data_IF_144577001648
#
_entry.id   IF_144577001648
#
_cell.length_a   1.000
_cell.length_b   1.000
_cell.length_c   1.000
_cell.angle_alpha   90.00
_cell.angle_beta   90.00
_cell.angle_gamma   90.00
#
_symmetry.space_group_name_H-M   'P 1'
#
loop_
_entity.id
_entity.type
_entity.pdbx_description
1 polymer ?
#
# COMPACT_ATOMS: atom_id res chain seq x y z
N UNK A 1 0.64 12.62 -19.51
CA UNK A 1 0.76 11.21 -19.99
C UNK A 1 -0.56 10.54 -18.62
N UNK A 2 -1.07 9.72 -18.87
CA UNK A 2 -2.11 9.39 -17.92
C UNK A 2 -1.30 8.48 -17.02
N UNK A 3 -1.84 8.31 -15.51
CA UNK A 3 -1.14 7.99 -14.45
C UNK A 3 -1.06 6.46 -14.40
N UNK A 4 -0.78 5.63 -14.40
CA UNK A 4 -0.44 4.08 -13.84
C UNK A 4 -1.18 4.02 -12.31
N UNK A 5 -1.95 2.80 -11.93
CA UNK A 5 -2.09 2.48 -10.49
C UNK A 5 -0.95 2.20 -10.14
N UNK A 6 0.25 1.72 -10.26
CA UNK A 6 1.87 2.09 -9.64
C UNK A 6 1.95 3.48 -9.20
N UNK A 7 1.88 4.34 -10.67
CA UNK A 7 2.10 5.91 -10.47
C UNK A 7 1.93 6.32 -9.20
N UNK A 8 0.31 5.65 -9.21
CA UNK A 8 -0.41 6.18 -8.06
C UNK A 8 -0.35 5.86 -6.38
N UNK A 9 0.34 4.29 -6.27
CA UNK A 9 0.56 3.92 -5.34
C UNK A 9 1.89 4.31 -4.81
N UNK A 10 2.78 4.49 -5.52
CA UNK A 10 4.01 5.04 -5.59
C UNK A 10 3.68 6.59 -5.16
N UNK A 11 3.23 7.36 -5.55
CA UNK A 11 3.01 8.68 -5.19
C UNK A 11 2.14 8.50 -3.27
N UNK A 12 1.32 8.10 -3.21
CA UNK A 12 1.08 8.05 -1.93
C UNK A 12 1.78 7.83 -0.34
N UNK A 13 2.76 6.54 -0.91
CA UNK A 13 3.89 5.71 -0.29
C UNK A 13 4.92 7.07 -0.13
N UNK A 14 5.00 7.68 -0.96
CA UNK A 14 6.35 8.41 -1.02
C UNK A 14 6.05 9.84 -0.68
N UNK A 15 4.27 9.92 0.28
CA UNK A 15 3.86 10.77 0.89
C UNK A 15 4.13 10.69 2.31
N UNK A 16 3.82 9.81 2.90
CA UNK A 16 4.04 9.43 3.73
C UNK A 16 5.44 9.75 4.79
N UNK A 17 5.21 10.35 6.13
CA UNK A 17 6.50 10.08 6.75
C UNK A 17 6.89 9.01 7.05
N UNK A 18 8.48 8.92 7.28
CA UNK A 18 9.21 7.80 7.62
C UNK A 18 8.49 6.54 8.69
N UNK A 19 8.12 7.18 9.84
CA UNK A 19 7.38 6.20 10.56
C UNK A 19 6.03 5.94 10.34
N UNK A 20 5.47 6.79 9.64
CA UNK A 20 3.68 6.05 8.95
C UNK A 20 4.58 4.99 7.86
N UNK A 21 5.58 5.15 7.20
CA UNK A 21 5.78 4.15 6.10
C UNK A 21 6.33 2.92 6.88
N UNK A 22 6.98 3.06 7.99
CA UNK A 22 7.29 1.79 8.26
C UNK A 22 6.15 1.37 9.68
N UNK A 23 5.01 1.61 9.66
CA UNK A 23 3.81 1.53 10.30
C UNK A 23 3.03 0.84 9.19
N UNK A 24 3.16 1.39 8.15
CA UNK A 24 2.44 0.78 6.52
C UNK A 24 2.96 -0.38 6.62
N UNK A 25 4.32 -0.52 6.83
CA UNK A 25 4.59 -2.31 6.78
C UNK A 25 4.51 -3.41 7.26
N UNK A 26 4.71 -2.71 8.16
CA UNK A 26 4.65 -3.64 9.78
C UNK A 26 3.02 -4.35 9.57
N UNK A 27 1.72 -2.98 9.44
CA UNK A 27 0.36 -3.20 9.65
C UNK A 27 0.43 -4.08 7.93
N UNK A 28 0.72 -3.94 7.07
CA UNK A 28 0.97 -4.34 5.99
C UNK A 28 1.27 -6.21 5.95
N UNK A 29 1.69 -6.95 7.18
CA UNK A 29 2.65 -8.00 6.78
C UNK A 29 1.55 -8.59 7.87
N UNK A 30 0.48 -7.87 8.87
CA UNK A 30 -0.21 -8.65 10.01
C UNK A 30 -1.75 -8.33 9.67
N UNK A 31 -1.84 -7.47 8.58
CA UNK A 31 -3.15 -7.27 7.92
C UNK A 31 -3.95 -8.87 7.53
N UNK A 32 -5.10 -8.87 7.77
CA UNK A 32 -5.94 -10.26 6.86
C UNK A 32 -6.12 -9.70 6.07
N UNK A 33 -5.90 -10.91 4.47
CA UNK A 33 -5.84 -11.07 3.70
C UNK A 33 -7.35 -11.56 3.39
N UNK A 34 -7.64 -11.26 1.78
CA UNK A 34 -8.50 -12.41 1.32
C UNK A 34 -7.96 -13.76 1.15
N UNK A 35 -9.18 -14.37 1.35
CA UNK A 35 -8.35 -16.05 1.26
C UNK A 35 -7.80 -16.99 0.38
N UNK A 36 -7.77 -16.01 -1.39
CA UNK A 36 -7.28 -16.25 -2.62
C UNK A 36 -6.13 -15.88 -2.40
N UNK A 37 -5.29 -14.99 -1.14
CA UNK A 37 -4.04 -14.11 -1.52
C UNK A 37 -2.99 -14.76 -0.39
N UNK A 38 -1.89 -14.33 -0.09
CA UNK A 38 -1.30 -14.41 0.73
C UNK A 38 -0.46 -13.27 1.37
N UNK A 39 -0.42 -13.23 2.93
CA UNK A 39 0.44 -11.57 3.25
C UNK A 39 1.83 -11.45 2.54
N UNK A 40 2.07 -11.07 2.60
CA UNK A 40 3.91 -10.20 1.65
C UNK A 40 4.41 -10.59 3.42
N UNK A 41 5.40 -11.00 2.74
CA UNK A 41 6.31 -11.94 4.18
C UNK A 41 6.87 -10.30 4.37
N UNK A 42 7.39 -10.41 6.15
CA UNK A 42 7.79 -9.09 6.62
C UNK A 42 9.47 -8.48 5.89
N UNK A 43 10.15 -9.59 5.89
CA UNK A 43 11.78 -9.90 5.42
C UNK A 43 11.55 -8.78 4.05
N UNK A 44 11.05 -8.33 2.70
CA UNK A 44 10.96 -7.91 1.68
C UNK A 44 10.03 -6.54 2.45
N UNK A 45 9.15 -6.65 3.16
CA UNK A 45 8.76 -5.33 3.34
C UNK A 45 9.48 -3.96 4.23
N UNK A 46 10.46 -4.82 4.86
CA UNK A 46 11.22 -3.86 5.92
C UNK A 46 12.37 -3.24 5.15
N UNK A 47 12.81 -3.57 3.96
CA UNK A 47 13.92 -3.05 3.49
C UNK A 47 13.42 -2.09 2.52
N UNK A 48 11.97 -2.44 1.78
CA UNK A 48 11.30 -1.73 0.56
C UNK A 48 11.23 -0.30 0.25
N UNK A 49 11.45 0.44 -0.40
CA UNK A 49 11.09 1.92 -0.74
C UNK A 49 9.60 1.66 -1.24
N UNK A 50 8.97 2.94 -1.35
CA UNK A 50 8.45 2.72 -1.99
C UNK A 50 7.65 2.89 -3.39
N UNK A 51 8.87 2.47 -4.16
CA UNK A 51 9.09 1.79 -4.99
C UNK A 51 8.89 0.69 -5.34
N UNK A 52 9.00 -0.44 -4.60
CA UNK A 52 9.55 -1.62 -4.37
C UNK A 52 8.08 -2.11 -3.36
N UNK A 53 7.75 -1.36 -2.65
CA UNK A 53 6.39 -1.79 -2.11
C UNK A 53 5.10 -1.69 -3.15
N UNK A 54 5.04 -0.37 -4.29
CA UNK A 54 4.24 -0.65 -5.09
C UNK A 54 4.44 -1.63 -5.73
N UNK A 55 5.74 -2.25 -5.70
CA UNK A 55 5.47 -4.06 -6.68
C UNK A 55 5.28 -4.62 -6.32
N UNK A 56 5.55 -4.87 -5.01
CA UNK A 56 5.48 -5.85 -4.05
C UNK A 56 3.45 -5.91 -3.95
N UNK A 57 3.33 -4.73 -3.90
CA UNK A 57 1.39 -5.11 -3.70
C UNK A 57 1.34 -5.46 -4.79
N UNK A 58 1.48 -5.02 -6.15
CA UNK A 58 0.78 -5.13 -7.36
C UNK A 58 1.36 -6.60 -8.01
N UNK A 59 2.44 -7.46 -7.27
CA UNK A 59 2.83 -8.14 -7.65
C UNK A 59 1.87 -9.44 -6.55
N UNK A 60 1.59 -9.24 -5.23
CA UNK A 60 0.99 -9.93 -4.70
C UNK A 60 -0.84 -10.02 -4.72
N UNK A 61 -1.18 -8.52 -4.92
CA UNK A 61 -2.66 -8.82 -5.10
C UNK A 61 -2.93 -8.07 -6.44
N UNK A 62 -2.63 -7.73 -7.36
CA UNK A 62 -2.87 -7.04 -8.65
C UNK A 62 -3.45 -6.06 -8.56
N UNK A 63 -3.85 -5.36 -9.65
CA UNK A 63 -4.31 -3.85 -9.85
C UNK A 63 -5.42 -3.48 -7.98
N UNK A 64 -6.44 -4.04 -8.77
CA UNK A 64 -7.70 -3.39 -8.22
C UNK A 64 -7.39 -3.64 -6.48
N UNK A 65 -7.00 -4.85 -5.95
CA UNK A 65 -7.07 -5.41 -4.72
C UNK A 65 -5.62 -4.83 -3.78
N UNK A 66 -4.98 -4.66 -4.83
CA UNK A 66 -3.64 -3.79 -4.02
C UNK A 66 -4.16 -2.12 -3.89
N UNK A 67 -4.81 -1.55 -4.54
CA UNK A 67 -5.37 -0.07 -4.25
C UNK A 67 -6.33 -0.24 -2.45
N UNK A 68 -7.39 -1.60 -2.48
CA UNK A 68 -8.04 -1.68 -1.20
C UNK A 68 -7.02 -1.89 -0.29
N UNK A 69 -6.29 -3.09 0.09
CA UNK A 69 -5.24 -3.21 0.87
C UNK A 69 -4.29 -2.08 1.41
N UNK A 70 -4.05 -1.04 -0.02
CA UNK A 70 -3.32 -0.02 0.74
C UNK A 70 -4.35 0.95 1.59
N UNK A 71 -5.26 0.93 1.02
CA UNK A 71 -6.22 1.84 2.03
C UNK A 71 -6.78 1.38 3.14
N UNK A 72 -7.24 0.00 3.22
CA UNK A 72 -7.08 -0.59 5.00
C UNK A 72 -5.76 -0.50 5.45
N UNK A 73 -4.98 -0.92 4.81
CA UNK A 73 -3.46 -0.59 5.38
C UNK A 73 -3.65 1.22 6.35
N UNK A 74 -3.81 2.00 5.38
CA UNK A 74 -3.65 3.42 5.46
C UNK A 74 -4.35 4.00 6.59
N UNK A 75 -5.55 3.22 6.34
CA UNK A 75 -6.79 3.73 7.90
C UNK A 75 -6.08 2.55 8.57
N UNK A 76 -6.08 2.06 8.98
CA UNK A 76 -5.60 0.96 10.22
C UNK A 76 -4.45 1.68 11.12
N UNK A 77 -3.50 2.98 10.18
CA UNK A 77 -2.79 3.29 10.97
C UNK A 77 -2.96 4.67 11.29
N UNK A 78 -3.79 4.98 10.92
CA UNK A 78 -4.41 6.21 10.91
C UNK A 78 -3.92 7.08 10.11
N UNK A 79 -3.79 7.12 9.31
CA UNK A 79 -3.09 8.00 7.59
C UNK A 79 -4.51 8.15 6.94
N UNK A 80 -5.61 8.90 7.48
CA UNK A 80 -6.93 8.77 7.04
C UNK A 80 -6.81 9.89 5.71
N UNK A 81 -5.75 11.29 5.92
CA UNK A 81 -6.02 11.58 4.85
C UNK A 81 -5.27 11.45 3.58
N UNK A 82 -4.35 10.36 3.63
CA UNK A 82 -3.90 9.74 2.34
C UNK A 82 -4.56 8.47 1.87
N UNK A 83 -5.35 7.79 2.67
CA UNK A 83 -6.10 6.75 2.03
C UNK A 83 -7.45 7.67 1.35
N UNK A 84 -7.87 8.84 1.67
CA UNK A 84 -9.30 9.33 1.02
C UNK A 84 -8.46 9.94 -0.04
N UNK A 85 -7.73 10.65 -0.05
CA UNK A 85 -6.49 11.25 -1.15
C UNK A 85 -6.59 10.01 -2.27
N UNK A 86 -5.97 9.29 -1.69
CA UNK A 86 -5.71 7.37 -2.83
C UNK A 86 -7.24 7.12 -3.23
N UNK A 87 -8.17 6.90 -2.93
CA UNK A 87 -9.78 6.56 -3.04
C UNK A 87 -10.11 7.49 -4.54
N UNK A 88 -10.18 8.85 -3.96
CA UNK A 88 -10.59 10.26 -4.52
C UNK A 88 -9.48 10.06 -6.22
N UNK A 89 -8.52 8.98 -6.11
CA UNK A 89 -7.77 9.34 -7.64
C UNK A 89 -8.58 7.89 -8.62
N UNK A 90 -9.29 7.49 -8.21
CA UNK A 90 -9.97 6.13 -9.24
C UNK A 90 -11.51 6.48 -9.42
N UNK A 91 -11.97 7.18 -8.54
CA UNK A 91 -13.37 8.37 -8.49
C UNK A 91 -13.24 9.08 -9.86
#
# INVERSE_FOLDING_TARGET
MKKTIRDHLVFTLENLREDDLNRFKFKLSELPIAECFDNIPQGPLEKANAMELSRLLLGFYMEDYAVQVTVDVLNAINCRDEAEREVRRFL
#
